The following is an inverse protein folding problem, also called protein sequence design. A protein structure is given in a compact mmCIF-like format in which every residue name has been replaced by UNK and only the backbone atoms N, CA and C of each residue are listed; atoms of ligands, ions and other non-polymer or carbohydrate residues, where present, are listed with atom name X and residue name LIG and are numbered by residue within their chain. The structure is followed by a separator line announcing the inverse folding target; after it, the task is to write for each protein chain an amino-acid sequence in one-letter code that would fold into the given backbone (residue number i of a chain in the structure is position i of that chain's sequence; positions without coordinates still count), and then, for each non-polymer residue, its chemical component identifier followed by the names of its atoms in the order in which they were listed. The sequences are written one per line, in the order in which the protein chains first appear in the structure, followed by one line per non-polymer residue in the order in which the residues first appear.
data_IF_295684915774
#
_entry.id   IF_295684915774
#
_cell.length_a   1.000
_cell.length_b   1.000
_cell.length_c   1.000
_cell.angle_alpha   90.00
_cell.angle_beta   90.00
_cell.angle_gamma   90.00
#
_symmetry.space_group_name_H-M   'P 1'
#
loop_
_entity.id
_entity.type
_entity.pdbx_description
1 polymer ?
#
# COMPACT_ATOMS: atom_id res chain seq x y z
N UNK A 1 -6.21 6.40 -10.99
CA UNK A 1 -7.68 6.90 -10.33
C UNK A 1 -7.15 6.86 -8.96
N UNK A 2 -7.80 7.92 -7.68
CA UNK A 2 -8.32 7.83 -6.61
C UNK A 2 -9.25 7.50 -6.39
N UNK A 3 -8.92 7.04 -4.88
CA UNK A 3 -9.89 6.32 -3.93
C UNK A 3 -10.54 7.15 -2.80
N UNK A 4 -11.51 7.73 -3.91
CA UNK A 4 -12.01 8.69 -2.76
C UNK A 4 -12.39 8.22 -0.96
N UNK A 5 -12.59 7.92 -0.72
CA UNK A 5 -12.55 7.24 0.68
C UNK A 5 -11.56 7.40 1.39
N UNK A 6 -10.77 7.01 0.96
CA UNK A 6 -8.85 7.01 1.25
C UNK A 6 -8.51 8.09 1.05
N UNK A 7 -9.14 9.39 0.33
CA UNK A 7 -8.61 10.05 0.05
C UNK A 7 -9.24 11.31 1.55
N UNK A 8 -10.55 10.81 1.58
CA UNK A 8 -11.20 11.64 2.78
C UNK A 8 -10.93 11.46 4.00
N UNK A 9 -10.48 10.22 4.04
CA UNK A 9 -9.65 9.39 5.61
C UNK A 9 -8.08 10.11 5.71
N UNK A 10 -7.44 10.07 4.66
CA UNK A 10 -6.49 10.85 4.39
C UNK A 10 -5.91 12.70 4.52
N UNK A 11 -7.41 13.28 4.26
CA UNK A 11 -7.52 14.71 4.43
C UNK A 11 -8.25 15.04 5.90
N UNK A 12 -8.46 14.32 6.48
CA UNK A 12 -9.35 14.21 7.80
C UNK A 12 -8.20 14.01 8.79
N UNK A 13 -7.05 12.87 8.54
CA UNK A 13 -5.83 12.21 9.28
C UNK A 13 -4.90 13.67 9.61
N UNK A 14 -4.51 14.07 8.32
CA UNK A 14 -3.84 15.53 7.85
C UNK A 14 -4.22 16.83 8.57
N UNK A 15 -5.41 17.10 8.57
CA UNK A 15 -6.09 18.10 9.49
C UNK A 15 -5.70 17.74 11.17
N UNK A 16 -5.85 16.74 11.25
CA UNK A 16 -5.77 16.00 12.59
C UNK A 16 -4.30 16.18 13.32
N UNK A 17 -3.32 15.54 12.27
CA UNK A 17 -1.96 15.77 12.38
C UNK A 17 -1.70 17.46 12.56
N UNK A 18 -2.00 18.24 11.49
CA UNK A 18 -1.90 19.64 11.40
C UNK A 18 -2.41 20.14 12.75
N UNK A 19 -3.46 20.03 12.99
CA UNK A 19 -3.73 20.76 14.44
C UNK A 19 -3.10 20.35 15.70
N UNK A 20 -2.60 19.10 15.87
CA UNK A 20 -1.79 18.33 17.23
C UNK A 20 -0.27 19.28 16.72
N UNK A 21 0.27 19.36 16.03
CA UNK A 21 1.48 20.10 15.35
C UNK A 21 1.49 21.59 15.68
N UNK A 22 0.42 22.18 15.56
CA UNK A 22 0.17 23.74 15.38
C UNK A 22 -0.11 24.15 16.90
N UNK A 23 -1.33 23.48 17.15
CA UNK A 23 -1.39 23.46 18.23
C UNK A 23 -0.40 23.78 19.79
N UNK A 24 -0.87 24.64 20.72
CA UNK A 24 0.44 24.57 21.60
C UNK A 24 -0.20 23.81 22.82
N UNK A 25 -0.20 22.62 22.34
CA UNK A 25 -0.49 21.24 23.40
C UNK A 25 0.07 20.83 23.53
N UNK A 26 0.58 19.87 25.11
CA UNK A 26 1.92 19.52 25.08
C UNK A 26 1.14 17.55 25.30
N UNK A 27 1.58 17.23 24.14
CA UNK A 27 0.80 15.26 25.09
C UNK A 27 2.12 14.47 25.57
N UNK A 28 1.48 13.72 26.41
CA UNK A 28 1.97 12.78 26.72
C UNK A 28 2.82 11.54 25.43
N UNK A 29 3.80 11.25 25.54
CA UNK A 29 4.39 10.54 24.32
C UNK A 29 4.88 11.17 23.51
N UNK A 30 4.84 12.45 22.39
CA UNK A 30 5.23 13.09 21.68
C UNK A 30 6.04 12.34 20.45
N UNK A 31 7.11 11.65 21.16
CA UNK A 31 7.80 11.22 20.00
C UNK A 31 6.96 9.83 19.48
N UNK A 32 6.14 9.31 19.84
CA UNK A 32 5.08 8.59 19.74
C UNK A 32 4.30 8.68 18.93
N UNK A 33 3.38 10.20 19.11
CA UNK A 33 2.19 10.58 18.33
C UNK A 33 2.85 10.71 17.02
N UNK A 34 4.20 11.56 16.74
CA UNK A 34 4.84 11.97 15.75
C UNK A 34 4.85 10.83 14.92
N UNK A 35 5.73 9.29 15.43
CA UNK A 35 5.54 8.14 14.60
C UNK A 35 4.40 7.57 14.31
N UNK A 36 3.18 7.89 15.29
CA UNK A 36 2.15 7.49 14.94
C UNK A 36 1.44 8.05 13.60
N UNK A 37 1.45 9.19 13.93
CA UNK A 37 0.93 10.14 12.76
C UNK A 37 1.36 10.13 11.81
N UNK A 38 2.68 9.84 11.11
CA UNK A 38 3.74 9.71 10.32
C UNK A 38 3.31 8.29 9.21
N UNK A 39 3.14 7.11 10.22
CA UNK A 39 3.20 6.34 10.06
C UNK A 39 1.35 6.00 9.15
N UNK A 40 0.44 6.15 10.00
CA UNK A 40 -0.76 6.91 9.52
C UNK A 40 -1.03 7.53 8.16
N UNK A 41 -0.60 8.65 8.54
CA UNK A 41 -0.71 9.56 6.84
C UNK A 41 0.44 8.66 5.64
N UNK A 42 1.21 8.17 6.17
CA UNK A 42 1.74 7.37 4.71
C UNK A 42 1.37 6.45 4.44
N UNK A 43 0.37 5.49 5.11
CA UNK A 43 -0.06 4.58 4.89
C UNK A 43 -1.56 4.86 3.80
N UNK A 44 -2.22 5.65 4.58
CA UNK A 44 -3.19 6.37 3.69
C UNK A 44 -3.01 6.92 2.24
N UNK A 45 -2.08 7.26 1.98
CA UNK A 45 -1.41 8.22 0.98
C UNK A 45 -0.57 6.67 0.22
N UNK A 46 -0.92 5.72 0.43
CA UNK A 46 -0.30 4.45 -0.25
C UNK A 46 -1.16 4.11 -1.28
N UNK A 47 -2.13 4.03 0.08
CA UNK A 47 -3.67 3.29 -0.28
C UNK A 47 -4.66 3.95 -1.13
N UNK A 48 -4.12 5.39 -1.23
CA UNK A 48 -4.38 6.43 -1.56
C UNK A 48 -4.83 6.25 -3.72
N UNK A 49 -3.90 5.39 -4.00
CA UNK A 49 -3.55 5.07 -5.33
C UNK A 49 -4.19 3.74 -5.83
N UNK A 50 -5.44 3.31 -6.43
CA UNK A 50 -5.66 2.21 -6.89
C UNK A 50 -5.17 0.97 -7.50
N UNK A 51 -4.28 2.30 -8.93
CA UNK A 51 -4.12 1.23 -10.11
C UNK A 51 -2.64 0.99 -10.12
N UNK A 52 -1.81 1.70 -9.79
CA UNK A 52 -0.57 1.63 -9.52
C UNK A 52 0.34 0.90 -7.92
N UNK A 53 1.71 0.83 -7.97
CA UNK A 53 2.27 0.83 -6.80
C UNK A 53 3.13 1.69 -6.48
N UNK A 54 2.41 2.99 -5.59
CA UNK A 54 3.24 4.55 -5.69
C UNK A 54 4.01 4.65 -4.24
N UNK A 55 5.07 3.47 -4.23
CA UNK A 55 6.47 3.39 -3.96
C UNK A 55 7.45 4.63 -3.52
N UNK A 56 7.48 4.53 -4.69
CA UNK A 56 8.63 6.06 -5.14
C UNK A 56 7.97 7.14 -4.60
N UNK A 57 6.73 7.54 -5.22
CA UNK A 57 5.61 8.78 -4.59
C UNK A 57 5.54 8.85 -3.58
N UNK A 58 5.48 7.92 -2.74
CA UNK A 58 5.29 7.60 -1.77
C UNK A 58 6.02 8.56 -0.15
N UNK A 59 7.69 7.16 -1.00
CA UNK A 59 8.98 7.56 -0.32
C UNK A 59 8.97 9.27 -0.27
N UNK A 60 9.30 9.83 -1.56
CA UNK A 60 9.42 11.08 -2.06
C UNK A 60 8.50 12.32 -1.22
N UNK A 61 7.61 11.96 -1.34
CA UNK A 61 5.96 13.02 -0.76
C UNK A 61 6.21 13.45 1.10
N UNK A 62 5.98 11.35 1.21
CA UNK A 62 5.83 11.36 2.75
C UNK A 62 7.36 11.56 3.32
N UNK A 63 8.21 10.45 2.97
CA UNK A 63 9.46 10.06 4.02
C UNK A 63 10.35 11.46 3.61
N UNK A 64 11.17 12.02 2.88
CA UNK A 64 11.37 12.96 1.93
C UNK A 64 11.24 14.19 2.35
N UNK A 65 9.83 14.27 2.15
CA UNK A 65 8.92 16.05 1.76
C UNK A 65 8.40 16.13 3.43
N UNK A 66 7.55 15.30 3.40
CA UNK A 66 6.54 15.70 4.95
C UNK A 66 7.00 15.55 6.31
N UNK A 67 8.16 14.35 6.30
CA UNK A 67 8.78 14.41 7.42
C UNK A 67 9.55 15.12 8.01
N UNK A 68 10.49 15.64 7.03
CA UNK A 68 11.42 16.87 7.07
C UNK A 68 10.63 18.57 7.25
N UNK A 69 9.69 18.79 6.34
CA UNK A 69 9.31 19.74 5.91
C UNK A 69 8.00 19.98 7.76
N UNK A 70 7.28 19.41 7.79
CA UNK A 70 6.40 19.71 9.05
C UNK A 70 7.06 20.05 9.88
N UNK A 71 8.44 19.68 10.30
CA UNK A 71 9.53 20.50 11.37
C UNK A 71 9.30 21.62 11.48
N UNK A 72 9.82 22.16 10.17
CA UNK A 72 10.39 23.55 9.52
C UNK A 72 9.14 23.65 9.49
N UNK A 73 7.95 23.97 9.23
CA UNK A 73 6.58 24.67 8.90
C UNK A 73 6.14 24.62 10.78
N UNK A 74 6.56 23.91 11.16
CA UNK A 74 5.57 23.63 12.73
C UNK A 74 6.67 25.09 13.61
N UNK A 75 7.61 25.18 13.32
CA UNK A 75 8.67 26.32 13.90
C UNK A 75 8.36 27.44 12.95
N UNK A 76 8.31 27.35 11.96
CA UNK A 76 7.43 28.62 10.94
C UNK A 76 6.30 29.41 11.62
N UNK A 77 5.46 28.57 11.96
CA UNK A 77 3.92 28.70 12.32
C UNK A 77 3.92 28.89 13.84
N UNK A 78 4.48 28.28 14.72
CA UNK A 78 4.68 28.36 16.02
C UNK A 78 5.99 28.19 16.49
N UNK A 79 6.34 29.55 16.40
CA UNK A 79 7.80 29.87 16.88
C UNK A 79 8.20 29.45 18.49
N UNK A 80 7.18 29.49 19.20
CA UNK A 80 7.27 28.91 20.71
C UNK A 80 7.78 27.12 20.81
N UNK A 81 7.94 26.64 19.25
CA UNK A 81 8.24 25.26 19.31
C UNK A 81 9.28 25.29 19.21
N UNK A 82 10.31 24.34 19.65
CA UNK A 82 11.63 24.49 19.40
C UNK A 82 12.18 23.08 18.33
N UNK A 83 12.71 23.64 17.20
CA UNK A 83 12.91 22.35 16.21
C UNK A 83 13.93 21.30 16.94
N UNK A 84 13.06 20.11 16.86
CA UNK A 84 13.13 19.24 17.71
C UNK A 84 13.93 18.02 16.55
N UNK A 85 14.85 17.60 16.08
CA UNK A 85 15.76 16.51 15.14
C UNK A 85 15.03 14.96 15.32
N UNK A 86 14.89 14.90 16.99
CA UNK A 86 14.20 13.80 17.19
C UNK A 86 13.03 12.96 17.05
N UNK A 87 11.94 14.51 16.36
CA UNK A 87 10.72 14.52 15.73
C UNK A 87 10.85 13.79 14.69
N UNK A 88 11.71 14.52 13.91
CA UNK A 88 11.93 14.21 12.16
C UNK A 88 12.51 12.43 12.14
N UNK A 89 12.89 11.93 13.09
CA UNK A 89 13.60 10.63 12.78
C UNK A 89 12.36 9.77 13.46
N UNK A 90 12.05 9.57 14.19
CA UNK A 90 10.24 9.19 14.48
C UNK A 90 9.01 9.32 13.35
N UNK A 91 9.37 10.42 12.40
CA UNK A 91 8.57 10.37 11.69
C UNK A 91 8.72 9.74 10.39
N UNK A 92 10.54 9.50 10.29
CA UNK A 92 11.06 9.03 8.91
C UNK A 92 10.86 7.82 9.22
N UNK A 93 10.68 7.09 10.38
CA UNK A 93 10.90 5.76 10.89
C UNK A 93 9.38 4.84 11.18
N UNK A 94 8.24 5.63 11.61
CA UNK A 94 6.84 5.45 11.15
C UNK A 94 6.65 5.63 9.56
N UNK A 95 6.99 6.54 8.70
CA UNK A 95 7.05 6.14 7.57
C UNK A 95 7.31 5.08 6.82
N UNK A 96 8.53 4.84 6.92
CA UNK A 96 9.58 3.84 6.75
C UNK A 96 8.96 2.16 6.97
N UNK A 97 7.95 2.00 7.98
CA UNK A 97 7.30 1.11 8.52
C UNK A 97 6.49 0.93 7.77
N UNK A 98 5.17 1.95 7.95
CA UNK A 98 4.27 2.24 6.79
C UNK A 98 4.34 1.39 5.43
N UNK A 99 5.35 2.49 5.12
CA UNK A 99 5.68 1.94 3.44
C UNK A 99 6.11 0.88 3.73
N UNK A 100 6.95 -0.37 4.03
CA UNK A 100 7.46 -1.39 3.97
C UNK A 100 5.99 -2.63 4.47
N UNK A 101 5.39 -2.20 5.18
CA UNK A 101 3.77 -3.07 5.71
C UNK A 101 2.98 -2.57 4.46
N UNK A 102 2.67 -1.58 3.34
CA UNK A 102 2.24 -1.48 2.58
C UNK A 102 2.30 -2.21 1.29
N UNK A 103 3.50 -1.93 0.68
CA UNK A 103 4.33 -2.69 -0.34
C UNK A 103 4.31 -4.63 0.39
N UNK A 104 4.60 -5.07 0.74
CA UNK A 104 4.67 -6.09 1.69
C UNK A 104 2.88 -6.33 1.40
N UNK A 105 2.06 -5.85 2.54
CA UNK A 105 0.39 -5.92 2.46
C UNK A 105 -0.03 -5.91 0.70
N UNK A 106 0.31 -4.91 0.07
CA UNK A 106 -0.13 -5.13 -1.80
C UNK A 106 0.24 -6.56 -2.48
N UNK A 107 1.38 -6.49 -2.23
CA UNK A 107 2.67 -7.81 -2.53
C UNK A 107 1.35 -9.02 -2.66
N UNK A 108 1.37 -9.11 -1.24
CA UNK A 108 0.70 -10.42 -0.50
C UNK A 108 -0.87 -10.59 -1.58
N UNK A 109 -1.53 -9.36 -1.46
CA UNK A 109 -3.13 -9.63 -1.71
C UNK A 109 -2.99 -9.53 -3.35
N UNK A 110 -2.02 -9.22 -4.01
CA UNK A 110 -1.71 -9.48 -5.24
C UNK A 110 -1.37 -11.07 -6.03
N UNK A 111 -0.79 -11.83 -4.76
CA UNK A 111 -0.10 -13.53 -5.21
C UNK A 111 -1.72 -14.05 -5.79
N UNK A 112 -1.56 -14.28 -6.92
CA UNK A 112 -2.75 -15.45 -7.08
C UNK A 112 -2.90 -16.41 -6.01
N UNK A 113 -3.54 -16.47 -5.58
CA UNK A 113 -3.91 -17.86 -4.74
C UNK A 113 -3.81 -18.82 -6.24
N UNK A 114 -2.76 -19.43 -5.49
CA UNK A 114 -2.60 -20.54 -5.91
C UNK A 114 -3.63 -21.62 -5.66
N UNK A 115 -5.13 -21.57 -6.79
CA UNK A 115 -5.77 -22.40 -7.12
C UNK A 115 -5.06 -23.51 -7.75
N UNK A 116 -4.40 -24.62 -7.90
CA UNK A 116 -3.78 -25.24 -8.69
C UNK A 116 -5.35 -25.69 -9.42
N UNK A 117 -5.32 -25.38 -10.96
CA UNK A 117 -6.33 -25.51 -11.71
C UNK A 117 -5.93 -26.82 -11.97
N UNK A 118 -7.33 -27.62 -10.97
CA UNK A 118 -7.31 -29.30 -10.86
C UNK A 118 -7.97 -29.24 -12.44
N UNK A 119 -7.52 -29.75 -13.24
CA UNK A 119 -8.17 -30.47 -14.52
C UNK A 119 -9.10 -30.49 -14.99
N UNK A 120 -9.38 -29.28 -15.73
CA UNK A 120 -10.09 -29.33 -17.08
C UNK A 120 -9.38 -30.04 -17.84
N UNK A 121 -9.49 -31.20 -18.46
CA UNK A 121 -8.83 -31.96 -19.64
C UNK A 121 -9.03 -30.95 -21.10
N UNK A 122 -7.83 -30.81 -21.30
CA UNK A 122 -8.11 -30.09 -22.81
C UNK A 122 -9.18 -30.64 -23.78
N UNK A 123 -9.97 -30.11 -24.75
CA UNK A 123 -10.82 -30.95 -25.52
C UNK A 123 -9.73 -31.44 -26.42
N UNK A 124 -10.27 -33.48 -26.71
CA UNK A 124 -8.72 -33.40 -28.00
C UNK A 124 -9.10 -32.47 -28.69
N UNK A 125 -7.85 -32.39 -29.18
CA UNK A 125 -7.56 -32.02 -29.99
C UNK A 125 -8.04 -32.14 -32.04
N UNK A 126 -8.65 -31.83 -32.98
CA UNK A 126 -9.11 -32.24 -33.95
C UNK A 126 -8.30 -33.23 -34.29
N UNK A 127 -6.96 -33.42 -34.44
CA UNK A 127 -6.04 -34.30 -35.07
C UNK A 127 -6.09 -35.68 -33.88
N UNK A 128 -6.94 -35.75 -33.09
CA UNK A 128 -6.84 -36.90 -32.29
C UNK A 128 -8.50 -37.81 -32.55
N UNK A 129 -8.71 -36.76 -33.18
CA UNK A 129 -11.09 -37.32 -33.56
C UNK A 129 -10.86 -38.00 -34.96
N UNK A 130 -9.56 -37.84 -36.07
CA UNK A 130 -9.07 -38.27 -36.75
C UNK A 130 -8.54 -39.48 -36.98
N UNK A 131 -8.04 -39.82 -35.55
CA UNK A 131 -6.89 -41.00 -35.38
C UNK A 131 -8.05 -42.22 -35.05
N UNK A 132 -9.36 -42.07 -34.59
CA UNK A 132 -10.36 -42.91 -34.80
C UNK A 132 -10.75 -43.91 -35.82
N UNK A 133 -9.55 -44.60 -35.72
CA UNK A 133 -10.02 -45.79 -36.93
C UNK A 133 -11.22 -46.63 -37.07
N UNK A 134 -12.15 -46.30 -37.44
CA UNK A 134 -13.87 -46.74 -37.18
C UNK A 134 -14.20 -48.49 -37.93
N UNK A 135 -13.15 -49.05 -36.52
CA UNK A 135 -13.63 -50.61 -37.01
C UNK A 135 -15.22 -51.21 -37.16
N UNK A 136 -15.34 -51.84 -38.42
CA UNK A 136 -16.60 -52.10 -38.00
C UNK A 136 -16.52 -53.59 -37.75
N UNK A 137 -17.89 -53.93 -37.03
CA UNK A 137 -18.19 -55.19 -36.17
C UNK A 137 -17.30 -56.31 -37.12
N UNK A 138 -17.83 -56.20 -38.50
CA UNK A 138 -17.56 -56.91 -39.72
C UNK A 138 -16.08 -56.72 -40.63
N UNK A 139 -14.98 -56.19 -39.44
CA UNK A 139 -13.72 -56.56 -39.76
C UNK A 139 -13.22 -57.06 -38.57
N UNK A 140 -13.41 -57.85 -37.95
CA UNK A 140 -12.54 -58.65 -37.25
C UNK A 140 -13.10 -60.19 -37.71
N UNK A 141 -12.01 -60.95 -37.59
CA UNK A 141 -11.95 -62.32 -37.81
C UNK A 141 -12.89 -63.11 -36.64
N UNK A 142 -14.22 -63.50 -37.39
CA UNK A 142 -14.37 -64.67 -36.51
C UNK A 142 -13.69 -66.06 -35.84
#
# INVERSE_FOLDING_TARGET
MIRLPVLCLFVVSLLAAAYLGFASIHLPHDKAVHFGAFFLLTAEFYFLWDRFRPWKLTLLCMTLGACVGSEYIQNLVNPARIFDFVDIIYNVLGSLLALTLCVWFQSWKRRPSSRPDLLEPSPPSEDEIDGFVNVRMSDMPV
#
